data_IF_286327531531
#
_entry.id   IF_286327531531
#
_cell.length_a   1.000
_cell.length_b   1.000
_cell.length_c   1.000
_cell.angle_alpha   90.00
_cell.angle_beta   90.00
_cell.angle_gamma   90.00
#
_symmetry.space_group_name_H-M   'P 1'
#
loop_
_entity.id
_entity.type
_entity.pdbx_description
1 polymer ?
#
# COMPACT_ATOMS: atom_id res chain seq x y z
N UNK A 1 19.49 8.59 36.12
CA UNK A 1 18.30 8.18 35.34
C UNK A 1 17.67 8.29 36.26
N UNK A 2 15.84 8.22 35.56
CA UNK A 2 14.51 7.87 36.13
C UNK A 2 13.94 6.85 35.05
N UNK A 3 12.93 5.97 36.23
CA UNK A 3 12.14 4.88 35.09
C UNK A 3 11.37 5.57 34.78
N UNK A 4 10.92 6.44 35.34
CA UNK A 4 9.43 7.39 34.50
C UNK A 4 10.36 7.68 33.56
N UNK A 5 11.33 8.60 32.80
CA UNK A 5 12.04 9.11 31.77
C UNK A 5 12.06 7.95 30.82
N UNK A 6 12.55 6.51 31.54
CA UNK A 6 12.80 5.79 30.42
C UNK A 6 11.14 4.97 29.57
N UNK A 7 10.02 5.08 30.51
CA UNK A 7 8.86 4.53 30.34
C UNK A 7 8.61 5.81 29.41
N UNK A 8 8.24 7.25 29.43
CA UNK A 8 8.57 8.21 28.83
C UNK A 8 8.99 8.05 27.12
N UNK A 9 10.05 7.12 27.12
CA UNK A 9 10.79 7.44 25.63
C UNK A 9 10.17 5.80 25.51
N UNK A 10 10.10 4.98 25.89
CA UNK A 10 9.69 4.33 25.32
C UNK A 10 8.46 4.00 24.63
N UNK A 11 7.40 5.03 25.54
CA UNK A 11 5.93 5.33 24.79
C UNK A 11 5.90 6.05 23.78
N UNK A 12 7.01 7.09 23.28
CA UNK A 12 7.18 7.70 22.37
C UNK A 12 8.12 7.14 21.30
N UNK A 13 8.58 6.26 21.27
CA UNK A 13 9.10 5.57 20.61
C UNK A 13 8.15 4.31 19.87
N UNK A 14 7.24 3.80 20.54
CA UNK A 14 5.77 3.04 19.81
C UNK A 14 4.95 4.01 19.45
N UNK A 15 4.86 5.20 19.35
CA UNK A 15 3.81 6.20 19.04
C UNK A 15 4.12 6.30 17.80
N UNK A 16 5.96 6.77 17.56
CA UNK A 16 6.45 7.61 16.26
C UNK A 16 6.61 6.19 15.43
N UNK A 17 5.97 5.04 16.04
CA UNK A 17 6.41 3.76 15.01
C UNK A 17 5.13 3.61 14.44
N UNK A 18 3.61 3.61 15.65
CA UNK A 18 2.72 3.64 14.93
C UNK A 18 2.01 4.75 13.96
N UNK A 19 3.15 6.16 13.77
CA UNK A 19 2.34 6.67 13.33
C UNK A 19 3.20 6.98 11.95
N UNK A 20 4.43 6.34 11.82
CA UNK A 20 4.77 5.69 10.42
C UNK A 20 4.53 4.14 10.00
N UNK A 21 3.67 3.43 10.32
CA UNK A 21 2.66 2.66 10.43
C UNK A 21 1.04 2.70 9.54
N UNK A 22 0.95 3.72 10.24
CA UNK A 22 -0.54 4.47 9.80
C UNK A 22 -0.44 5.04 8.55
N UNK A 23 1.20 5.94 8.29
CA UNK A 23 1.33 7.01 6.91
C UNK A 23 1.06 5.94 5.44
N UNK A 24 1.94 4.29 6.24
CA UNK A 24 2.07 4.08 4.83
C UNK A 24 1.57 3.15 4.52
N UNK A 25 0.24 2.49 5.87
CA UNK A 25 -0.68 1.69 5.17
C UNK A 25 -1.86 2.55 4.59
N UNK A 26 -1.81 3.90 5.00
CA UNK A 26 -2.71 5.00 3.73
C UNK A 26 -2.65 5.17 2.69
N UNK A 27 -1.04 4.84 2.47
CA UNK A 27 -0.31 5.11 1.11
C UNK A 27 -0.81 4.22 0.31
N UNK A 28 -0.32 2.37 1.00
CA UNK A 28 -0.83 1.20 0.79
C UNK A 28 -2.31 0.87 0.01
N UNK A 29 -3.24 1.38 0.76
CA UNK A 29 -4.57 2.04 0.25
C UNK A 29 -5.10 2.63 -0.75
N UNK A 30 -3.87 3.43 -0.91
CA UNK A 30 -4.09 4.74 -2.03
C UNK A 30 -3.76 4.09 -3.26
N UNK A 31 -2.68 3.50 -3.00
CA UNK A 31 -2.10 2.44 -4.25
C UNK A 31 -3.31 1.41 -5.01
N UNK A 32 -3.69 0.50 -3.90
CA UNK A 32 -5.27 -0.07 -4.52
C UNK A 32 -6.05 0.39 -5.09
N UNK A 33 -6.33 1.30 -4.57
CA UNK A 33 -7.18 2.13 -4.60
C UNK A 33 -7.10 2.57 -6.49
N UNK A 34 -5.71 2.85 -6.91
CA UNK A 34 -5.25 3.22 -8.28
C UNK A 34 -5.32 1.75 -9.35
N UNK A 35 -4.89 0.72 -8.58
CA UNK A 35 -5.24 -0.59 -9.30
C UNK A 35 -6.64 -1.60 -9.57
N UNK A 36 -7.60 -1.16 -8.38
CA UNK A 36 -9.19 -1.17 -8.50
C UNK A 36 -9.68 -0.15 -9.80
N UNK A 37 -9.21 1.02 -10.22
CA UNK A 37 -9.49 1.71 -10.99
C UNK A 37 -9.08 1.29 -12.01
N UNK A 38 -7.94 0.86 -12.27
CA UNK A 38 -7.54 0.11 -13.37
C UNK A 38 -8.38 -1.11 -13.66
N UNK A 39 -8.70 -2.24 -13.21
CA UNK A 39 -9.36 -3.16 -12.93
C UNK A 39 -10.75 -2.74 -13.95
N UNK A 40 -11.78 -1.95 -13.24
CA UNK A 40 -12.68 -1.46 -13.13
C UNK A 40 -12.70 -0.56 -14.60
N UNK A 41 -11.72 0.55 -15.07
CA UNK A 41 -11.63 0.69 -16.38
C UNK A 41 -11.35 -0.04 -17.69
N UNK A 42 -10.65 -1.05 -17.13
CA UNK A 42 -10.23 -2.52 -18.07
C UNK A 42 -11.47 -3.33 -18.70
N UNK A 43 -12.34 -3.46 -17.42
CA UNK A 43 -13.25 -4.28 -17.76
C UNK A 43 -14.70 -3.72 -18.11
N UNK A 44 -14.89 -2.37 -18.34
CA UNK A 44 -15.93 -1.48 -18.56
C UNK A 44 -17.41 -1.47 -17.67
N UNK A 45 -16.63 -1.67 -15.94
CA UNK A 45 -17.29 -0.91 -15.18
C UNK A 45 -17.93 0.25 -15.40
N UNK A 46 -19.39 -0.19 -15.21
CA UNK A 46 -19.93 1.41 -14.66
C UNK A 46 -19.85 2.04 -13.48
N UNK A 47 -19.86 2.94 -13.53
CA UNK A 47 -19.77 4.46 -12.29
C UNK A 47 -18.84 4.72 -11.71
N UNK A 48 -18.12 5.90 -10.93
CA UNK A 48 -17.60 6.74 -11.14
C UNK A 48 -16.54 5.70 -10.66
N UNK A 49 -14.86 6.57 -10.96
CA UNK A 49 -13.86 5.40 -10.46
C UNK A 49 -13.86 6.37 -8.63
N UNK A 50 -12.32 5.78 -8.37
CA UNK A 50 -12.13 6.13 -6.88
C UNK A 50 -11.44 7.41 -6.84
N UNK A 51 -10.23 7.45 -7.99
CA UNK A 51 -9.61 8.21 -8.05
C UNK A 51 -10.03 8.98 -9.69
N UNK A 52 -11.15 9.60 -9.64
CA UNK A 52 -11.91 10.16 -10.97
C UNK A 52 -10.50 11.40 -11.89
N UNK A 53 -10.06 12.23 -11.20
CA UNK A 53 -8.95 13.43 -11.12
C UNK A 53 -7.91 12.77 -11.61
N UNK A 54 -7.65 11.40 -11.76
CA UNK A 54 -6.46 10.95 -12.27
C UNK A 54 -6.10 9.63 -13.11
N UNK A 55 -8.23 9.59 -14.05
CA UNK A 55 -8.29 8.98 -15.03
C UNK A 55 -7.33 9.19 -16.24
N UNK A 56 -6.59 9.88 -16.18
CA UNK A 56 -5.38 9.92 -17.43
C UNK A 56 -4.02 8.25 -17.36
N UNK A 57 -3.75 8.77 -16.02
CA UNK A 57 -2.53 7.84 -15.26
C UNK A 57 -3.51 6.56 -15.59
N UNK A 58 -4.58 6.21 -14.57
CA UNK A 58 -5.38 4.75 -14.82
C UNK A 58 -5.04 4.45 -15.80
N UNK A 59 -5.37 5.24 -17.21
CA UNK A 59 -5.44 4.66 -18.45
C UNK A 59 -4.29 4.16 -18.68
N UNK A 60 -3.31 5.07 -18.57
CA UNK A 60 -1.58 4.28 -18.47
C UNK A 60 -1.68 3.02 -18.01
N UNK A 61 -1.92 3.01 -16.89
CA UNK A 61 -1.85 1.39 -16.33
C UNK A 61 -2.19 0.21 -16.69
N UNK A 62 -3.70 0.67 -17.62
CA UNK A 62 -4.30 -0.54 -18.42
C UNK A 62 -3.33 -0.80 -19.67
N UNK A 63 -2.72 0.77 -20.55
CA UNK A 63 -2.35 -0.10 -21.43
C UNK A 63 -1.20 -0.90 -21.15
N UNK A 64 -0.54 -1.01 -20.44
CA UNK A 64 0.55 -1.51 -19.97
C UNK A 64 0.25 -2.76 -19.13
N UNK A 65 -0.83 -3.49 -18.92
CA UNK A 65 -1.12 -4.60 -18.04
C UNK A 65 -2.45 -5.31 -18.38
N UNK A 66 -2.75 -6.16 -17.71
CA UNK A 66 -4.36 -6.26 -17.71
C UNK A 66 -4.85 -6.74 -16.66
N UNK A 67 -6.24 -6.53 -16.64
CA UNK A 67 -6.93 -6.89 -15.04
C UNK A 67 -6.40 -7.62 -14.34
N UNK A 68 -5.67 -9.13 -14.69
CA UNK A 68 -5.33 -10.59 -13.77
C UNK A 68 -4.00 -10.09 -13.06
N UNK A 69 -3.22 -9.12 -13.52
CA UNK A 69 -2.00 -8.34 -13.81
C UNK A 69 -2.36 -7.94 -12.34
N UNK A 70 -3.16 -6.70 -12.58
CA UNK A 70 -3.76 -5.91 -11.22
C UNK A 70 -4.11 -6.05 -10.34
N UNK A 71 -4.64 -7.55 -10.51
CA UNK A 71 -5.35 -8.05 -9.19
C UNK A 71 -4.57 -8.69 -8.40
N UNK A 72 -3.39 -9.67 -9.33
CA UNK A 72 -2.06 -10.04 -8.15
C UNK A 72 -1.21 -8.82 -7.73
N UNK A 73 -0.96 -7.30 -8.02
CA UNK A 73 -0.58 -6.28 -7.43
C UNK A 73 -1.37 -5.86 -6.14
N UNK A 74 -2.35 -5.70 -7.05
CA UNK A 74 -3.28 -5.75 -5.39
C UNK A 74 -2.99 -6.77 -3.87
N UNK A 75 -2.97 -8.09 -4.10
CA UNK A 75 -2.75 -8.88 -3.40
C UNK A 75 -1.41 -8.74 -3.10
N UNK A 76 0.12 -8.53 -3.60
CA UNK A 76 0.98 -7.83 -3.02
C UNK A 76 0.95 -6.86 -2.11
N UNK A 77 0.51 -5.78 -2.60
CA UNK A 77 0.04 -4.88 -1.66
C UNK A 77 -0.54 -5.06 -0.57
N UNK A 78 -1.43 -5.99 -0.21
CA UNK A 78 -2.06 -7.09 0.99
C UNK A 78 -1.07 -7.45 1.78
N UNK A 79 -0.21 -8.41 0.78
CA UNK A 79 0.86 -8.81 1.51
C UNK A 79 1.76 -8.34 2.30
N UNK A 80 2.20 -7.25 1.79
CA UNK A 80 3.00 -6.26 2.36
C UNK A 80 2.97 -5.72 3.51
N UNK A 81 1.04 -5.59 3.90
CA UNK A 81 0.61 -4.81 4.77
C UNK A 81 0.35 -5.82 5.70
N UNK A 82 0.22 -6.99 5.67
CA UNK A 82 -0.05 -8.28 6.56
C UNK A 82 1.50 -8.54 7.17
N UNK A 83 3.09 -8.73 6.47
CA UNK A 83 3.91 -8.65 6.97
C UNK A 83 3.81 -7.76 7.88
N UNK A 84 3.63 -5.71 7.88
CA UNK A 84 4.33 -5.18 8.16
C UNK A 84 3.09 -5.14 9.84
N UNK A 85 2.02 -5.48 9.19
CA UNK A 85 0.64 -5.25 11.01
C UNK A 85 0.82 -6.50 11.04
N UNK A 86 1.21 -7.43 11.43
CA UNK A 86 0.64 -8.76 11.77
C UNK A 86 1.85 -9.60 11.95
N UNK A 87 2.87 -9.51 11.19
CA UNK A 87 4.12 -10.25 11.48
C UNK A 87 5.54 -9.23 11.80
N UNK A 88 5.24 -8.17 12.09
CA UNK A 88 5.83 -7.00 12.56
C UNK A 88 7.19 -6.87 11.61
N UNK A 89 7.21 -7.15 10.27
CA UNK A 89 8.41 -6.97 9.04
C UNK A 89 8.95 -5.60 8.99
N UNK A 90 9.78 -4.69 9.47
CA UNK A 90 10.36 -3.34 9.19
C UNK A 90 9.77 -3.17 7.85
N UNK A 91 8.89 -1.92 7.56
CA UNK A 91 8.57 -1.26 6.65
C UNK A 91 9.33 -1.22 5.75
N UNK A 92 10.45 -1.01 6.02
CA UNK A 92 11.58 -0.94 4.63
C UNK A 92 11.62 -2.17 3.76
N UNK A 93 12.16 -2.77 4.61
CA UNK A 93 12.13 -4.77 4.32
C UNK A 93 10.73 -5.07 3.34
N UNK A 94 9.82 -4.79 4.06
CA UNK A 94 8.32 -5.12 3.73
C UNK A 94 7.87 -4.79 2.23
N UNK A 95 8.25 -2.90 1.82
CA UNK A 95 8.14 -2.07 0.85
C UNK A 95 9.05 -2.43 -0.09
N UNK A 96 10.15 -2.87 0.35
CA UNK A 96 11.41 -3.38 -0.89
C UNK A 96 10.74 -4.70 -1.49
N UNK A 97 10.55 -5.51 -0.52
CA UNK A 97 9.96 -6.76 -1.32
C UNK A 97 8.59 -6.45 -2.23
N UNK A 98 8.19 -5.87 -1.36
CA UNK A 98 6.79 -5.50 -2.71
C UNK A 98 6.81 -4.61 -3.85
N UNK A 99 8.01 -3.78 -3.82
CA UNK A 99 8.42 -3.22 -4.75
C UNK A 99 8.95 -4.09 -6.66
N UNK A 100 9.98 -5.01 -5.65
CA UNK A 100 10.67 -5.93 -6.28
C UNK A 100 9.51 -6.66 -7.04
N UNK A 101 8.12 -7.43 -6.13
CA UNK A 101 6.77 -7.80 -6.58
C UNK A 101 6.37 -7.21 -7.75
N UNK A 102 5.76 -6.10 -7.61
CA UNK A 102 5.30 -5.38 -8.43
C UNK A 102 5.82 -5.12 -9.68
N UNK A 103 6.85 -5.13 -9.85
CA UNK A 103 7.72 -5.18 -11.23
C UNK A 103 7.69 -6.71 -11.79
N UNK A 104 7.61 -7.38 -11.48
CA UNK A 104 7.14 -8.79 -11.89
C UNK A 104 5.49 -8.91 -12.65
N UNK A 105 6.21 -9.56 -13.86
CA UNK A 105 4.62 -9.65 -14.61
C UNK A 105 4.39 -10.89 -14.79
#
# INVERSE_FOLDING_TARGET
>A
YSPALSELEKGQKTRAKRRVLDVVDRGLMDLVSVYRDAIAEATGATGPLVNEEIRGDVAEVIRGSTPELNLRRIGWIFEAREQMLEFNVPPQLALEAMMVALRTR
#
